data_IF_138746613925
#
_entry.id   IF_138746613925
#
_cell.length_a   1.000
_cell.length_b   1.000
_cell.length_c   1.000
_cell.angle_alpha   90.00
_cell.angle_beta   90.00
_cell.angle_gamma   90.00
#
_symmetry.space_group_name_H-M   'P 1'
#
loop_
_entity.id
_entity.type
_entity.pdbx_description
1 polymer ?
#
# COMPACT_ATOMS: atom_id res chain seq x y z
N UNK A 1 24.99 -15.13 23.02
CA UNK A 1 24.86 -13.79 23.10
C UNK A 1 25.16 -12.78 24.28
N UNK A 2 26.48 -12.50 24.06
CA UNK A 2 27.20 -11.97 25.25
C UNK A 2 26.34 -11.13 26.02
N UNK A 3 26.47 -10.78 27.46
CA UNK A 3 25.60 -10.31 28.31
C UNK A 3 25.89 -9.02 27.98
N UNK A 4 26.84 -8.42 27.76
CA UNK A 4 27.10 -6.57 27.60
C UNK A 4 26.30 -6.36 26.13
N UNK A 5 26.27 -7.11 25.15
CA UNK A 5 25.42 -7.28 23.80
C UNK A 5 23.90 -7.00 24.45
N UNK A 6 23.18 -7.71 25.27
CA UNK A 6 21.99 -7.40 25.38
C UNK A 6 22.00 -6.12 26.15
N UNK A 7 22.98 -5.64 27.11
CA UNK A 7 22.34 -4.50 27.95
C UNK A 7 22.75 -3.51 26.86
N UNK A 8 23.41 -3.20 25.53
CA UNK A 8 24.02 -2.74 24.46
C UNK A 8 21.93 -2.25 23.79
N UNK A 9 21.64 -3.79 23.67
CA UNK A 9 20.53 -3.58 22.87
C UNK A 9 18.67 -3.04 23.66
N UNK A 10 19.24 -3.42 24.96
CA UNK A 10 17.90 -2.50 25.84
C UNK A 10 18.77 -1.27 25.90
N UNK A 11 19.21 -0.72 26.68
CA UNK A 11 19.80 0.54 26.37
C UNK A 11 19.39 1.05 24.68
N UNK A 12 19.20 0.30 23.60
CA UNK A 12 18.87 1.30 22.82
C UNK A 12 17.43 0.94 22.12
N UNK A 13 16.98 0.55 22.72
CA UNK A 13 15.60 0.18 22.70
C UNK A 13 14.62 0.90 23.71
N UNK A 14 15.04 1.48 23.48
CA UNK A 14 14.20 3.13 24.27
C UNK A 14 13.28 3.68 23.59
N UNK A 15 11.71 3.74 24.08
CA UNK A 15 10.50 3.98 23.34
C UNK A 15 12.06 5.17 22.38
N UNK A 16 12.60 6.28 22.48
CA UNK A 16 12.75 7.44 21.82
C UNK A 16 14.15 6.76 21.10
N UNK A 17 14.47 5.98 21.31
CA UNK A 17 15.23 5.25 20.46
C UNK A 17 14.48 5.01 19.13
N UNK A 18 13.59 3.81 19.15
CA UNK A 18 12.43 3.26 18.37
C UNK A 18 12.03 4.68 17.50
N UNK A 19 11.40 5.50 18.02
CA UNK A 19 11.01 6.88 17.80
C UNK A 19 11.70 7.17 16.44
N UNK A 20 13.08 7.76 16.86
CA UNK A 20 14.25 8.19 16.67
C UNK A 20 14.60 7.69 14.90
N UNK A 21 14.80 5.89 15.48
CA UNK A 21 15.19 4.87 14.35
C UNK A 21 14.44 4.88 13.46
N UNK A 22 12.67 4.27 13.67
CA UNK A 22 11.99 4.69 12.62
C UNK A 22 11.89 5.98 11.79
N UNK A 23 11.86 7.46 12.15
CA UNK A 23 11.66 8.85 11.51
C UNK A 23 12.83 8.70 10.76
N UNK A 24 14.71 8.05 11.31
CA UNK A 24 15.58 8.64 10.61
C UNK A 24 15.30 7.52 9.64
N UNK A 25 14.65 6.36 9.39
CA UNK A 25 14.94 5.20 8.46
C UNK A 25 13.88 5.87 6.61
N UNK A 26 12.34 6.25 7.39
CA UNK A 26 12.08 7.04 6.76
C UNK A 26 12.53 8.39 5.90
N UNK A 27 13.43 9.09 6.78
CA UNK A 27 13.39 10.28 6.03
C UNK A 27 14.90 9.92 4.95
N UNK A 28 15.99 9.19 5.55
CA UNK A 28 16.81 8.86 5.00
C UNK A 28 16.66 8.11 3.72
N UNK A 29 15.34 7.18 3.56
CA UNK A 29 15.14 6.37 2.47
C UNK A 29 14.27 7.70 1.56
N UNK A 30 13.54 8.70 1.91
CA UNK A 30 13.02 9.75 1.37
C UNK A 30 13.96 10.38 0.31
N UNK A 31 15.11 10.95 1.11
CA UNK A 31 15.99 11.86 0.60
C UNK A 31 17.24 11.03 -0.27
N UNK A 32 17.22 9.77 0.33
CA UNK A 32 18.48 8.82 -0.81
C UNK A 32 17.36 8.82 -2.08
N UNK A 33 16.22 8.42 -1.86
CA UNK A 33 15.62 8.66 -3.21
C UNK A 33 15.73 9.77 -4.19
N UNK A 34 15.71 11.30 -3.56
CA UNK A 34 15.96 12.35 -4.11
C UNK A 34 17.61 12.81 -4.37
N UNK A 35 18.18 11.80 -4.28
CA UNK A 35 19.76 12.11 -4.11
C UNK A 35 20.19 13.03 -3.40
N UNK A 36 19.64 13.84 -2.11
CA UNK A 36 19.15 15.04 -1.37
C UNK A 36 20.05 14.74 0.04
N UNK A 37 21.14 13.92 -0.07
CA UNK A 37 21.21 13.29 1.25
C UNK A 37 21.78 14.65 2.39
N UNK A 38 22.51 15.58 1.16
CA UNK A 38 23.16 16.96 2.07
C UNK A 38 21.58 16.88 2.76
N UNK A 39 20.37 17.74 2.33
CA UNK A 39 19.23 17.92 3.41
C UNK A 39 19.09 17.12 4.53
N UNK A 40 18.86 15.59 4.34
CA UNK A 40 19.05 14.67 4.95
C UNK A 40 19.79 15.26 6.55
N UNK A 41 21.10 15.95 6.20
CA UNK A 41 22.02 16.05 7.66
C UNK A 41 21.73 17.03 8.10
N UNK A 42 20.87 18.16 7.45
CA UNK A 42 20.57 19.44 8.48
C UNK A 42 18.72 18.74 9.19
N UNK A 43 18.23 17.96 8.64
CA UNK A 43 16.79 17.50 9.10
C UNK A 43 17.17 17.14 10.05
N UNK A 44 18.12 16.32 10.39
CA UNK A 44 18.48 14.90 11.93
C UNK A 44 18.81 16.15 12.96
N UNK A 45 18.79 17.46 12.57
CA UNK A 45 18.82 18.44 13.90
C UNK A 45 17.77 18.78 14.58
N UNK A 46 16.81 18.47 13.79
CA UNK A 46 15.09 19.08 14.51
C UNK A 46 13.99 17.70 14.79
N UNK A 47 14.53 17.70 16.24
CA UNK A 47 14.25 17.18 17.44
C UNK A 47 12.67 16.54 17.12
N UNK A 48 11.81 17.95 16.78
CA UNK A 48 10.33 18.21 16.66
C UNK A 48 9.58 17.02 15.66
N UNK A 49 10.38 17.09 14.36
CA UNK A 49 10.26 16.74 13.34
C UNK A 49 9.89 15.15 13.76
N UNK A 50 11.00 14.04 14.58
CA UNK A 50 11.37 12.33 14.65
C UNK A 50 9.64 12.14 15.05
N UNK A 51 9.17 12.99 15.85
CA UNK A 51 7.74 12.31 16.68
C UNK A 51 6.91 12.34 15.52
N UNK A 52 6.39 13.51 14.80
CA UNK A 52 5.52 14.25 13.89
C UNK A 52 5.57 12.46 12.67
N UNK A 53 6.63 12.20 12.31
CA UNK A 53 7.37 11.21 10.53
C UNK A 53 6.82 10.14 11.43
N UNK A 54 7.47 9.38 12.79
CA UNK A 54 6.82 8.58 13.57
C UNK A 54 5.51 8.05 13.68
N UNK A 55 4.66 9.11 13.97
CA UNK A 55 3.15 8.86 14.18
C UNK A 55 2.19 8.54 12.66
N UNK A 56 3.18 9.22 11.78
CA UNK A 56 2.31 9.28 10.41
C UNK A 56 3.00 7.87 9.96
N UNK A 57 3.99 7.58 9.99
CA UNK A 57 4.78 6.13 9.61
C UNK A 57 4.30 5.25 10.48
N UNK A 58 3.80 5.10 11.87
CA UNK A 58 2.63 4.24 11.96
C UNK A 58 1.46 3.53 11.50
N UNK A 59 0.73 4.79 11.38
CA UNK A 59 -0.59 5.17 10.51
C UNK A 59 -0.32 4.59 8.89
N UNK A 60 0.88 5.65 8.48
CA UNK A 60 0.50 4.86 7.43
C UNK A 60 1.01 3.10 6.83
N UNK A 61 1.50 3.03 8.34
CA UNK A 61 2.19 1.51 8.19
C UNK A 61 0.43 0.47 8.70
N UNK A 62 -0.38 0.81 9.33
CA UNK A 62 -1.22 0.66 9.60
C UNK A 62 -2.20 0.49 8.06
N UNK A 63 -2.55 2.01 7.54
CA UNK A 63 -3.30 1.63 6.96
C UNK A 63 -2.81 0.64 5.28
N UNK A 64 -1.57 0.54 5.57
CA UNK A 64 -0.97 -0.67 3.99
C UNK A 64 -1.13 -2.01 4.65
N UNK A 65 -0.90 -2.10 5.67
CA UNK A 65 -1.32 -3.36 6.24
C UNK A 65 -2.81 -3.88 6.39
N UNK A 66 -4.23 -2.87 6.83
CA UNK A 66 -5.07 -3.24 6.64
C UNK A 66 -5.74 -2.95 5.16
N UNK A 67 -5.05 -2.50 4.03
CA UNK A 67 -5.42 -2.22 2.46
C UNK A 67 -5.09 -3.87 1.80
N UNK A 68 -3.73 -4.17 2.31
CA UNK A 68 -3.15 -5.55 1.66
C UNK A 68 -3.58 -6.78 2.61
N UNK A 69 -3.83 -6.64 3.89
CA UNK A 69 -4.31 -7.82 4.96
C UNK A 69 -5.83 -7.68 4.62
N UNK A 70 -6.32 -7.49 4.15
CA UNK A 70 -8.19 -7.24 4.58
C UNK A 70 -8.75 -8.45 4.41
N UNK A 71 -8.27 -9.26 3.44
CA UNK A 71 -8.90 -10.77 3.55
C UNK A 71 -8.54 -11.47 4.48
N UNK A 72 -7.38 -11.54 4.99
CA UNK A 72 -6.91 -12.45 6.27
C UNK A 72 -7.32 -11.59 7.59
N UNK A 73 -7.46 -10.30 7.65
CA UNK A 73 -8.13 -9.63 8.90
C UNK A 73 -9.81 -10.37 8.87
N UNK A 74 -10.66 -10.77 7.89
CA UNK A 74 -12.03 -10.72 7.72
C UNK A 74 -12.35 -12.00 7.84
N UNK A 75 -11.22 -13.17 7.17
CA UNK A 75 -11.24 -14.38 7.10
C UNK A 75 -11.39 -15.31 8.41
N UNK A 76 -10.83 -14.61 9.44
CA UNK A 76 -11.41 -15.49 11.05
C UNK A 76 -13.00 -15.09 11.33
N UNK A 77 -13.49 -14.26 10.98
CA UNK A 77 -14.65 -13.57 11.21
C UNK A 77 -15.60 -14.34 10.69
N UNK A 78 -15.22 -14.73 9.36
CA UNK A 78 -16.26 -15.47 8.06
C UNK A 78 -15.98 -16.90 8.29
N UNK A 79 -15.15 -17.49 8.54
CA UNK A 79 -14.65 -18.77 8.82
C UNK A 79 -14.69 -19.05 10.32
N UNK A 80 -15.35 -19.73 11.11
CA UNK A 80 -15.15 -19.64 12.74
C UNK A 80 -14.07 -21.04 12.80
N UNK A 81 -13.61 -20.30 13.80
CA UNK A 81 -12.60 -21.86 14.42
C UNK A 81 -13.41 -22.70 14.93
N UNK A 82 -14.61 -22.64 15.68
CA UNK A 82 -15.13 -23.75 15.85
C UNK A 82 -16.73 -23.67 15.54
N UNK A 83 -17.95 -24.42 14.93
CA UNK A 83 -19.28 -24.39 15.35
C UNK A 83 -19.83 -25.13 16.57
N UNK A 84 -20.65 -24.86 17.52
CA UNK A 84 -21.03 -26.07 18.37
C UNK A 84 -21.92 -26.75 17.74
N UNK A 85 -22.30 -27.73 17.79
CA UNK A 85 -22.66 -29.37 17.29
C UNK A 85 -22.29 -29.70 15.69
N UNK A 86 -21.36 -29.73 15.73
CA UNK A 86 -20.57 -29.79 14.28
C UNK A 86 -19.15 -30.44 14.37
N UNK A 87 -19.14 -31.48 15.03
CA UNK A 87 -17.65 -32.80 15.29
C UNK A 87 -17.36 -33.13 14.06
N UNK A 88 -17.21 -32.92 12.63
CA UNK A 88 -16.54 -32.88 11.73
C UNK A 88 -16.29 -31.56 11.27
N UNK A 89 -16.46 -30.49 12.02
CA UNK A 89 -16.39 -29.09 11.14
C UNK A 89 -14.98 -28.86 10.61
N UNK A 90 -13.88 -29.42 11.44
CA UNK A 90 -12.37 -29.10 10.95
C UNK A 90 -12.69 -29.31 9.33
N UNK A 91 -13.25 -30.61 9.22
CA UNK A 91 -13.73 -30.80 7.54
C UNK A 91 -14.42 -29.81 6.34
N UNK A 92 -15.07 -29.29 7.13
CA UNK A 92 -15.96 -28.27 6.33
C UNK A 92 -15.16 -27.13 6.17
N UNK A 93 -14.05 -26.70 7.91
CA UNK A 93 -13.01 -25.28 7.56
C UNK A 93 -12.28 -25.74 6.89
N UNK A 94 -11.25 -26.48 6.35
CA UNK A 94 -10.65 -27.13 5.58
C UNK A 94 -11.19 -27.08 4.03
N UNK A 95 -12.33 -27.31 3.85
CA UNK A 95 -13.21 -27.20 2.41
C UNK A 95 -13.46 -25.69 2.32
N UNK A 96 -13.41 -25.01 3.27
CA UNK A 96 -13.90 -23.07 3.38
C UNK A 96 -12.45 -22.85 2.79
N UNK A 97 -11.73 -23.48 3.32
CA UNK A 97 -10.02 -22.77 3.08
C UNK A 97 -9.85 -22.77 1.56
N UNK A 98 -10.23 -24.03 1.11
CA UNK A 98 -9.61 -24.54 -0.70
C UNK A 98 -10.55 -23.48 -1.25
N UNK A 99 -11.78 -23.35 -0.90
CA UNK A 99 -12.80 -22.60 -1.79
C UNK A 99 -12.25 -21.29 -1.59
N UNK A 100 -11.91 -20.81 -0.16
CA UNK A 100 -11.64 -19.11 -0.73
C UNK A 100 -9.91 -19.23 -1.41
N UNK A 101 -9.26 -20.23 -1.52
CA UNK A 101 -8.22 -20.14 -2.49
C UNK A 101 -8.06 -20.35 -3.74
N UNK A 102 -9.45 -21.41 -4.21
CA UNK A 102 -9.95 -21.30 -5.75
C UNK A 102 -10.57 -19.93 -5.91
N UNK A 103 -11.52 -19.72 -5.40
CA UNK A 103 -12.51 -18.38 -5.44
C UNK A 103 -10.90 -16.97 -5.96
N UNK A 104 -10.58 -16.92 -5.71
CA UNK A 104 -9.37 -15.98 -5.84
C UNK A 104 -8.59 -15.55 -7.21
N UNK A 105 -8.74 -17.34 -8.03
CA UNK A 105 -8.18 -17.59 -9.29
C UNK A 105 -9.31 -17.09 -10.22
N UNK A 106 -10.67 -16.88 -9.67
CA UNK A 106 -11.50 -15.87 -10.38
C UNK A 106 -11.40 -14.50 -11.07
N UNK A 107 -10.76 -13.65 -10.28
CA UNK A 107 -10.54 -12.10 -10.56
C UNK A 107 -10.00 -12.20 -11.75
N UNK A 108 -8.82 -12.95 -12.02
CA UNK A 108 -7.29 -13.43 -13.05
C UNK A 108 -8.93 -13.92 -14.13
N UNK A 109 -9.21 -15.32 -14.51
CA UNK A 109 -9.96 -15.31 -15.30
C UNK A 109 -10.74 -14.61 -15.92
N UNK A 110 -11.49 -13.39 -15.33
CA UNK A 110 -12.15 -12.44 -15.66
C UNK A 110 -11.40 -11.47 -16.26
N UNK A 111 -10.09 -11.12 -15.67
CA UNK A 111 -9.50 -10.01 -16.15
C UNK A 111 -8.96 -10.33 -18.05
N UNK A 112 -8.34 -11.67 -17.69
CA UNK A 112 -8.03 -12.74 -19.17
C UNK A 112 -9.24 -12.63 -20.28
N UNK A 113 -10.37 -12.85 -19.70
CA UNK A 113 -11.74 -12.88 -20.29
C UNK A 113 -12.19 -11.67 -20.85
N UNK A 114 -12.27 -10.51 -20.48
CA UNK A 114 -13.08 -9.15 -20.65
C UNK A 114 -11.75 -8.12 -21.25
N UNK A 115 -10.44 -9.12 -20.84
CA UNK A 115 -9.37 -7.70 -21.76
C UNK A 115 -8.79 -8.70 -23.15
N UNK A 116 -8.93 -9.76 -22.80
CA UNK A 116 -8.12 -10.33 -24.30
C UNK A 116 -8.97 -11.41 -25.16
N UNK A 117 -10.07 -12.22 -24.37
CA UNK A 117 -10.41 -13.46 -25.88
C UNK A 117 -11.72 -12.94 -25.79
N UNK A 118 -12.79 -12.06 -25.31
CA UNK A 118 -13.74 -11.62 -26.30
C UNK A 118 -13.49 -9.97 -26.39
N UNK A 119 -14.40 -9.39 -27.22
CA UNK A 119 -14.65 -8.09 -27.37
C UNK A 119 -15.97 -7.46 -27.19
N UNK A 120 -15.71 -7.38 -25.33
CA UNK A 120 -17.20 -7.15 -24.79
C UNK A 120 -17.80 -5.57 -25.38
N UNK A 121 -19.11 -5.67 -25.32
CA UNK A 121 -19.78 -4.21 -25.53
C UNK A 121 -18.96 -3.41 -23.74
N UNK A 122 -19.22 -2.30 -24.01
CA UNK A 122 -18.49 -1.03 -22.95
C UNK A 122 -19.52 -1.38 -22.25
N UNK A 123 -21.12 -1.39 -22.21
CA UNK A 123 -21.67 -1.79 -21.25
C UNK A 123 -21.54 -2.97 -20.08
N UNK A 124 -20.79 -3.37 -20.65
CA UNK A 124 -20.71 -4.75 -19.92
C UNK A 124 -19.36 -4.75 -19.48
N UNK A 125 -18.20 -4.42 -19.81
CA UNK A 125 -17.34 -3.76 -19.23
C UNK A 125 -17.06 -2.69 -18.52
N UNK A 126 -18.05 -1.92 -18.18
CA UNK A 126 -18.58 -0.89 -16.80
C UNK A 126 -19.24 -1.91 -15.68
N UNK A 127 -19.79 -2.85 -15.98
CA UNK A 127 -20.50 -3.57 -15.12
C UNK A 127 -19.96 -5.02 -14.51
N UNK A 128 -18.95 -5.28 -15.14
CA UNK A 128 -17.80 -6.19 -15.24
C UNK A 128 -17.13 -6.28 -13.58
N UNK A 129 -17.62 -5.39 -12.53
CA UNK A 129 -17.08 -5.99 -11.42
C UNK A 129 -17.85 -6.49 -10.50
N UNK A 130 -19.51 -6.17 -10.91
CA UNK A 130 -20.56 -6.97 -10.42
C UNK A 130 -21.11 -8.05 -11.06
N UNK A 131 -20.45 -8.14 -11.58
CA UNK A 131 -20.94 -9.37 -13.12
C UNK A 131 -19.63 -10.51 -12.33
N UNK A 132 -18.25 -9.71 -11.94
CA UNK A 132 -17.65 -10.81 -11.16
C UNK A 132 -17.71 -11.44 -10.18
N UNK A 133 -18.32 -10.29 -8.80
CA UNK A 133 -18.74 -10.37 -7.85
C UNK A 133 -20.16 -12.05 -7.46
N UNK A 134 -21.08 -11.94 -8.42
CA UNK A 134 -22.27 -12.51 -8.98
C UNK A 134 -22.01 -13.40 -8.98
N UNK A 135 -20.87 -14.09 -10.04
CA UNK A 135 -19.85 -14.97 -10.61
C UNK A 135 -19.29 -16.16 -10.00
N UNK A 136 -18.75 -15.20 -8.68
CA UNK A 136 -18.01 -16.11 -7.85
C UNK A 136 -18.49 -16.50 -6.76
N UNK A 137 -19.95 -15.57 -6.55
CA UNK A 137 -20.59 -16.03 -5.24
C UNK A 137 -21.98 -17.05 -5.86
N UNK A 138 -22.24 -16.97 -7.02
CA UNK A 138 -22.82 -18.86 -7.51
C UNK A 138 -21.97 -19.59 -7.06
N UNK A 139 -20.67 -19.30 -8.13
CA UNK A 139 -19.68 -20.96 -8.18
C UNK A 139 -19.14 -21.02 -7.08
N UNK A 140 -18.57 -20.93 -5.84
CA UNK A 140 -18.52 -20.63 -4.31
C UNK A 140 -19.50 -21.42 -3.30
N UNK A 141 -20.80 -21.41 -4.21
CA UNK A 141 -22.30 -21.92 -3.16
C UNK A 141 -21.97 -23.32 -3.76
N UNK A 142 -22.04 -23.57 -5.45
CA UNK A 142 -22.04 -25.09 -5.59
C UNK A 142 -21.24 -25.66 -5.14
N UNK A 143 -19.76 -25.25 -5.70
CA UNK A 143 -18.31 -25.73 -5.36
C UNK A 143 -19.06 -26.41 -3.30
N UNK A 144 -19.35 -25.05 -2.57
CA UNK A 144 -19.68 -25.70 -1.40
C UNK A 144 -20.66 -26.85 -0.99
N UNK A 145 -21.33 -26.18 -1.73
CA UNK A 145 -23.08 -27.87 -1.49
C UNK A 145 -22.52 -28.87 -2.71
N UNK A 146 -21.63 -29.12 -2.90
CA UNK A 146 -21.03 -30.21 -3.78
C UNK A 146 -19.74 -31.02 -2.66
N UNK A 147 -19.26 -29.87 -2.05
CA UNK A 147 -17.47 -30.75 -1.62
C UNK A 147 -18.28 -31.04 0.00
N UNK A 148 -18.99 -30.28 0.56
CA UNK A 148 -19.70 -30.50 2.50
C UNK A 148 -21.25 -31.02 2.05
N UNK A 149 -21.47 -31.49 0.97
CA UNK A 149 -22.57 -32.51 1.58
C UNK A 149 -22.54 -33.35 1.95
N UNK A 150 -21.37 -34.81 2.09
CA UNK A 150 -21.13 -35.66 3.29
C UNK A 150 -20.49 -35.65 4.59
N UNK A 151 -19.99 -34.41 4.47
CA UNK A 151 -19.98 -34.18 5.99
C UNK A 151 -20.83 -33.46 7.02
N UNK A 152 -21.87 -32.92 5.76
CA UNK A 152 -22.89 -31.85 6.73
C UNK A 152 -24.39 -32.97 7.13
N UNK A 153 -24.40 -33.60 5.96
CA UNK A 153 -25.84 -34.01 5.85
C UNK A 153 -25.79 -35.72 6.98
N UNK A 154 -24.62 -36.38 6.85
CA UNK A 154 -23.77 -37.01 8.25
C UNK A 154 -24.06 -36.17 10.06
N UNK A 155 -23.49 -35.23 10.11
CA UNK A 155 -23.71 -34.22 11.15
C UNK A 155 -25.06 -33.56 11.23
N UNK A 156 -26.01 -33.79 10.46
CA UNK A 156 -27.52 -33.12 10.42
C UNK A 156 -28.55 -34.61 10.73
N UNK A 157 -28.49 -35.40 10.51
CA UNK A 157 -28.85 -36.53 10.19
C UNK A 157 -30.09 -36.89 12.10
N UNK A 158 -29.10 -36.56 12.65
CA UNK A 158 -29.86 -36.88 13.98
C UNK A 158 -30.14 -35.32 14.78
N UNK A 159 -30.27 -34.30 14.36
CA UNK A 159 -30.85 -32.67 14.63
C UNK A 159 -32.32 -32.63 13.51
N UNK A 160 -32.78 -31.72 15.00
CA UNK A 160 -34.54 -31.08 14.46
C UNK A 160 -34.02 -30.07 13.32
N UNK A 161 -35.40 -30.50 12.89
CA UNK A 161 -35.62 -30.02 11.55
C UNK A 161 -35.05 -27.99 11.44
N UNK A 162 -35.43 -26.95 12.33
CA UNK A 162 -34.78 -25.86 12.10
C UNK A 162 -33.63 -25.36 12.41
N UNK A 163 -32.86 -26.68 12.66
CA UNK A 163 -31.88 -26.40 13.41
C UNK A 163 -31.09 -26.90 11.71
N UNK A 164 -31.23 -27.97 11.33
CA UNK A 164 -30.68 -28.20 9.74
C UNK A 164 -31.12 -27.60 8.92
N UNK A 165 -31.90 -26.86 8.81
CA UNK A 165 -32.55 -25.65 8.17
C UNK A 165 -31.33 -24.53 7.79
N UNK A 166 -31.22 -23.76 9.71
CA UNK A 166 -30.31 -22.73 9.78
C UNK A 166 -29.01 -23.37 9.30
N UNK A 167 -28.51 -24.74 9.38
CA UNK A 167 -27.31 -24.68 9.28
C UNK A 167 -26.61 -25.28 8.11
N UNK A 168 -28.03 -25.33 7.18
CA UNK A 168 -27.78 -25.56 5.70
C UNK A 168 -27.73 -24.36 5.14
N UNK A 169 -28.39 -23.18 5.56
CA UNK A 169 -28.33 -21.67 4.90
C UNK A 169 -27.06 -21.18 5.38
N UNK A 170 -26.47 -21.24 6.22
CA UNK A 170 -25.02 -20.89 6.92
C UNK A 170 -23.95 -21.42 6.23
N UNK A 171 -24.02 -23.16 5.95
CA UNK A 171 -22.82 -23.48 5.23
C UNK A 171 -22.52 -23.86 4.23
N UNK A 172 -24.00 -23.65 3.43
CA UNK A 172 -23.80 -23.73 2.07
C UNK A 172 -24.35 -22.33 1.15
N UNK A 173 -24.79 -21.50 1.91
CA UNK A 173 -25.16 -20.26 1.33
C UNK A 173 -24.36 -18.94 1.93
N UNK A 174 -24.72 -18.70 3.48
CA UNK A 174 -24.05 -17.50 3.98
C UNK A 174 -22.60 -17.48 3.75
N UNK A 175 -21.78 -18.76 4.29
CA UNK A 175 -20.48 -18.02 4.63
C UNK A 175 -19.81 -18.54 3.15
N UNK A 176 -20.23 -19.38 1.81
CA UNK A 176 -19.83 -18.84 0.83
C UNK A 176 -20.13 -17.75 -0.13
N UNK A 177 -21.16 -17.03 -0.02
CA UNK A 177 -21.13 -15.93 -0.37
C UNK A 177 -19.75 -14.83 0.25
N UNK A 178 -20.03 -14.65 1.87
CA UNK A 178 -18.84 -14.18 2.61
C UNK A 178 -17.52 -14.39 1.88
N UNK A 179 -17.03 -15.72 1.78
CA UNK A 179 -15.99 -15.81 1.05
C UNK A 179 -15.96 -15.20 -0.47
N UNK A 180 -16.75 -15.54 -1.34
CA UNK A 180 -16.99 -14.08 -2.39
C UNK A 180 -16.91 -13.05 -2.48
N UNK A 181 -17.62 -12.55 -1.43
CA UNK A 181 -17.01 -11.11 -1.10
C UNK A 181 -15.95 -10.65 -0.55
N UNK A 182 -14.98 -11.57 0.09
CA UNK A 182 -13.92 -11.17 0.75
C UNK A 182 -12.95 -11.60 -0.27
N UNK A 183 -13.35 -12.81 -1.18
CA UNK A 183 -12.13 -12.66 -2.26
C UNK A 183 -12.29 -11.70 -3.44
N UNK A 184 -13.28 -10.92 -3.63
CA UNK A 184 -13.43 -9.56 -4.48
C UNK A 184 -12.80 -8.60 -3.94
N UNK A 185 -13.06 -8.11 -2.32
CA UNK A 185 -11.69 -7.52 -1.96
C UNK A 185 -10.34 -6.91 -2.20
N UNK A 186 -9.69 -8.62 -2.54
CA UNK A 186 -8.54 -8.50 -3.54
C UNK A 186 -8.40 -7.37 -4.37
N UNK A 187 -9.26 -6.63 -4.96
CA UNK A 187 -9.56 -5.86 -5.96
C UNK A 187 -8.91 -4.27 -5.35
N UNK A 188 -8.84 -4.49 -4.27
CA UNK A 188 -8.23 -2.80 -3.39
C UNK A 188 -6.33 -3.54 -3.45
N UNK A 189 -5.60 -3.84 -3.31
CA UNK A 189 -4.60 -4.45 -3.50
C UNK A 189 -3.76 -4.37 -4.75
N UNK A 190 -4.64 -5.16 -5.46
CA UNK A 190 -4.22 -5.13 -6.98
C UNK A 190 -4.24 -3.67 -7.71
N UNK A 191 -5.44 -3.30 -7.07
CA UNK A 191 -5.31 -1.62 -7.92
C UNK A 191 -4.20 -0.70 -7.73
N UNK A 192 -3.80 -1.21 -6.41
CA UNK A 192 -2.71 0.11 -5.56
C UNK A 192 -1.23 -0.47 -7.02
N UNK A 193 -1.27 -1.67 -6.84
CA UNK A 193 0.03 -2.76 -8.01
C UNK A 193 0.20 -2.23 -9.10
N UNK A 194 -1.28 -2.33 -9.91
CA UNK A 194 -1.56 -2.10 -11.43
C UNK A 194 -1.67 -0.91 -11.66
N UNK A 195 -2.03 -0.09 -11.11
CA UNK A 195 -2.56 1.37 -11.33
C UNK A 195 -0.85 2.06 -12.29
N UNK A 196 0.46 1.47 -11.15
CA UNK A 196 1.36 1.90 -10.96
C UNK A 196 2.48 1.43 -12.21
N UNK A 197 1.47 -0.08 -12.87
CA UNK A 197 2.52 -0.51 -13.72
C UNK A 197 2.25 0.18 -14.98
N UNK A 198 3.78 0.33 -15.70
CA UNK A 198 3.43 1.05 -16.48
C UNK A 198 3.52 -0.06 -17.59
N UNK A 199 2.79 0.04 -18.17
CA UNK A 199 2.50 -1.25 -19.31
C UNK A 199 3.18 -0.36 -20.67
N UNK A 200 4.19 -1.03 -22.08
CA UNK A 200 4.57 -0.24 -23.21
C UNK A 200 3.87 -0.61 -23.73
N UNK A 201 3.70 0.51 -24.48
CA UNK A 201 2.59 0.93 -25.23
C UNK A 201 2.73 -0.03 -27.02
N UNK A 202 2.82 -1.27 -26.27
CA UNK A 202 2.89 -2.35 -27.85
C UNK A 202 1.29 -3.22 -27.52
N UNK A 203 1.00 -3.74 -28.60
CA UNK A 203 -0.17 -4.55 -28.37
C UNK A 203 -0.25 -5.44 -27.49
N UNK A 204 -1.15 -5.46 -26.19
CA UNK A 204 -0.85 -6.24 -25.40
C UNK A 204 -0.66 -7.60 -25.39
N UNK A 205 0.24 -8.05 -25.31
CA UNK A 205 0.80 -9.61 -25.77
C UNK A 205 0.12 -10.50 -24.76
N UNK A 206 -0.16 -11.96 -24.95
CA UNK A 206 -0.46 -12.95 -24.08
C UNK A 206 0.42 -12.93 -22.80
N UNK A 207 1.92 -12.82 -23.01
CA UNK A 207 2.78 -13.24 -21.80
C UNK A 207 2.39 -11.45 -20.62
N UNK A 208 2.57 -10.43 -21.06
CA UNK A 208 2.09 -9.43 -20.06
C UNK A 208 0.98 -10.08 -19.30
N UNK A 209 -0.22 -10.50 -19.86
CA UNK A 209 -1.29 -10.55 -19.56
C UNK A 209 -1.33 -11.72 -18.36
N UNK A 210 -0.52 -12.56 -19.22
CA UNK A 210 -0.15 -14.11 -18.40
C UNK A 210 0.35 -13.67 -17.16
N UNK A 211 1.51 -12.97 -17.33
CA UNK A 211 2.27 -12.16 -16.09
C UNK A 211 1.74 -11.50 -14.90
N UNK A 212 0.79 -10.27 -15.31
CA UNK A 212 -0.46 -9.79 -14.43
C UNK A 212 -0.90 -10.91 -13.55
N UNK A 213 -1.57 -11.69 -14.80
CA UNK A 213 -2.48 -12.63 -13.65
C UNK A 213 -1.85 -13.71 -12.50
N UNK A 214 -0.59 -14.02 -13.08
CA UNK A 214 0.11 -14.70 -12.25
C UNK A 214 0.46 -13.78 -10.75
N UNK A 215 1.33 -12.88 -11.60
CA UNK A 215 0.69 -11.85 -10.36
C UNK A 215 0.23 -11.52 -9.18
N UNK A 216 -0.84 -11.45 -9.55
CA UNK A 216 -2.11 -11.12 -8.90
C UNK A 216 -2.51 -12.04 -8.35
N UNK A 217 -2.16 -13.41 -8.43
CA UNK A 217 -2.66 -14.61 -7.24
C UNK A 217 -1.41 -14.47 -6.42
N UNK A 218 -0.40 -14.59 -7.02
CA UNK A 218 1.02 -14.36 -5.93
C UNK A 218 0.66 -13.48 -4.75
N UNK A 219 -0.13 -12.46 -5.04
CA UNK A 219 -0.39 -11.11 -4.08
C UNK A 219 -1.33 -11.39 -3.28
N UNK A 220 -2.42 -12.35 -3.59
CA UNK A 220 -3.57 -13.06 -3.41
C UNK A 220 -3.32 -14.42 -2.17
N UNK A 221 -2.43 -15.14 -2.55
CA UNK A 221 -1.94 -16.54 -1.49
C UNK A 221 -1.32 -15.85 -0.86
N UNK A 222 -0.52 -14.67 -0.91
CA UNK A 222 0.27 -14.30 0.07
C UNK A 222 -0.28 -13.49 1.34
N UNK A 223 -1.68 -12.34 0.86
CA UNK A 223 -2.13 -11.67 1.49
C UNK A 223 -3.24 -12.68 2.19
N UNK A 224 -3.37 -14.12 2.50
CA UNK A 224 -4.14 -15.27 2.83
C UNK A 224 -3.40 -15.74 4.56
N UNK A 225 -2.06 -15.71 3.95
CA UNK A 225 -1.35 -16.41 4.73
C UNK A 225 -1.32 -16.04 6.58
N UNK A 226 -1.77 -14.45 6.58
CA UNK A 226 -1.66 -14.38 8.41
C UNK A 226 -3.42 -14.79 8.65
N UNK A 227 -3.97 -14.66 7.97
CA UNK A 227 -5.22 -15.27 8.31
C UNK A 227 -5.26 -16.81 8.47
N UNK A 228 -4.74 -17.70 7.75
CA UNK A 228 -4.66 -18.83 7.82
C UNK A 228 -3.69 -19.19 8.76
N UNK A 229 -2.46 -18.25 9.55
CA UNK A 229 -1.69 -18.83 10.64
C UNK A 229 -2.85 -18.57 11.68
N UNK A 230 -3.54 -17.56 12.23
CA UNK A 230 -4.46 -16.95 13.16
C UNK A 230 -5.50 -18.21 13.15
N UNK A 231 -6.00 -18.74 12.38
CA UNK A 231 -7.04 -19.89 12.33
C UNK A 231 -6.14 -21.14 12.45
N UNK A 232 -5.30 -21.39 12.55
CA UNK A 232 -4.61 -22.50 12.76
C UNK A 232 -3.91 -22.67 13.79
N UNK A 233 -4.06 -21.54 14.47
CA UNK A 233 -3.13 -21.84 16.14
C UNK A 233 -4.17 -21.96 16.94
N UNK A 234 -3.75 -23.14 17.80
CA UNK A 234 -4.61 -23.70 18.88
C UNK A 234 -5.80 -22.23 19.52
N UNK A 235 -6.48 -23.67 19.87
CA UNK A 235 -7.88 -22.83 20.49
C UNK A 235 -7.93 -22.27 21.92
N UNK A 236 -6.64 -22.84 22.63
CA UNK A 236 -6.67 -22.49 23.63
C UNK A 236 -5.44 -21.25 23.85
N UNK A 237 -5.00 -20.78 22.61
CA UNK A 237 -3.80 -19.27 22.67
C UNK A 237 -4.98 -18.82 22.90
N UNK A 238 -4.16 -18.10 24.15
CA UNK A 238 -4.85 -16.14 23.83
C UNK A 238 -4.93 -15.35 22.59
N UNK A 239 -6.28 -14.52 22.90
CA UNK A 239 -6.38 -13.44 21.84
C UNK A 239 -5.35 -13.04 21.21
N UNK A 240 -4.51 -12.26 22.46
CA UNK A 240 -3.83 -11.05 22.06
C UNK A 240 -2.47 -11.92 21.33
N UNK A 241 -1.84 -13.52 21.38
CA UNK A 241 -1.07 -14.39 20.88
C UNK A 241 -1.37 -14.22 19.85
N UNK A 242 -2.40 -14.68 19.12
CA UNK A 242 -3.08 -14.92 17.91
C UNK A 242 -3.31 -13.52 17.03
N UNK A 243 -3.14 -12.90 17.25
CA UNK A 243 -3.52 -11.32 16.94
C UNK A 243 -1.62 -11.21 16.73
N UNK A 244 -0.90 -11.03 17.66
CA UNK A 244 0.56 -10.55 17.47
C UNK A 244 1.35 -11.63 16.26
N UNK A 245 0.87 -12.66 16.51
CA UNK A 245 1.46 -13.51 15.16
C UNK A 245 0.79 -13.40 14.28
N UNK A 246 0.14 -13.07 13.82
CA UNK A 246 -0.35 -12.58 12.54
C UNK A 246 -0.40 -11.63 12.08
N UNK A 247 0.08 -10.55 13.11
CA UNK A 247 0.64 -9.14 12.66
C UNK A 247 1.91 -9.14 12.01
N UNK A 248 2.89 -10.05 13.09
CA UNK A 248 4.08 -10.55 12.74
C UNK A 248 4.03 -11.17 11.54
N UNK A 249 3.72 -11.92 11.01
CA UNK A 249 3.81 -12.69 9.48
C UNK A 249 3.14 -11.70 8.61
N UNK A 250 2.34 -10.73 8.95
CA UNK A 250 1.76 -9.78 8.02
C UNK A 250 2.91 -8.78 7.33
N UNK A 251 3.68 -8.44 8.46
CA UNK A 251 4.73 -7.51 8.51
C UNK A 251 5.57 -8.09 7.33
N UNK A 252 5.88 -9.36 7.88
CA UNK A 252 6.99 -10.19 6.98
C UNK A 252 6.83 -10.20 5.65
N UNK A 253 5.68 -10.91 4.95
CA UNK A 253 5.14 -11.18 3.96
C UNK A 253 4.84 -9.65 3.46
N UNK A 254 4.10 -8.59 4.03
CA UNK A 254 4.44 -7.08 3.13
C UNK A 254 5.80 -6.79 3.01
N UNK A 255 7.32 -6.71 3.96
CA UNK A 255 8.74 -6.55 3.54
C UNK A 255 9.07 -7.39 2.28
N UNK A 256 8.67 -8.67 2.52
CA UNK A 256 9.42 -9.61 1.02
C UNK A 256 7.95 -8.97 0.13
N UNK A 257 7.06 -8.73 -0.31
CA UNK A 257 6.21 -8.11 -1.42
C UNK A 257 7.22 -6.50 -1.77
N UNK A 258 7.19 -5.80 -0.76
CA UNK A 258 7.95 -4.34 -0.81
C UNK A 258 9.28 -4.64 -1.74
N UNK A 259 10.22 -6.09 -1.32
CA UNK A 259 10.77 -5.61 -2.72
C UNK A 259 10.98 -6.40 -3.82
N UNK A 260 10.46 -7.13 -4.20
CA UNK A 260 9.66 -6.89 -5.62
C UNK A 260 8.52 -6.35 -6.23
N UNK A 261 7.86 -5.18 -5.48
CA UNK A 261 6.94 -4.05 -6.28
C UNK A 261 7.45 -3.30 -5.52
N UNK A 262 8.65 -2.00 -6.13
CA UNK A 262 9.41 -1.31 -5.60
C UNK A 262 8.21 -0.22 -5.70
N UNK A 263 6.99 0.07 -6.43
CA UNK A 263 6.07 1.28 -5.47
C UNK A 263 6.04 1.17 -4.43
N UNK A 264 5.72 -0.02 -3.57
CA UNK A 264 5.16 0.09 -2.22
C UNK A 264 5.64 0.94 -1.20
N UNK A 265 7.47 0.40 -1.01
CA UNK A 265 7.94 1.92 -0.04
C UNK A 265 7.98 2.79 -0.58
N UNK A 266 7.69 3.41 -2.27
CA UNK A 266 7.71 4.84 -2.30
C UNK A 266 5.83 5.12 -2.16
N UNK A 267 4.88 4.63 -2.12
CA UNK A 267 3.54 5.03 -2.06
C UNK A 267 3.77 5.11 -0.14
N UNK A 268 4.54 4.25 0.38
CA UNK A 268 4.40 4.51 2.12
C UNK A 268 5.67 5.50 2.08
N UNK A 269 6.51 6.06 1.80
CA UNK A 269 7.30 7.15 2.18
C UNK A 269 6.61 8.44 1.74
N UNK A 270 5.87 8.51 0.49
CA UNK A 270 4.87 9.76 0.31
C UNK A 270 3.93 9.67 1.22
N UNK A 271 2.77 8.65 1.29
CA UNK A 271 2.31 8.67 2.70
C UNK A 271 2.70 9.26 4.15
N UNK A 272 3.24 8.75 4.59
CA UNK A 272 4.37 9.30 5.76
C UNK A 272 4.58 11.02 5.69
N UNK A 273 5.27 11.40 4.51
CA UNK A 273 5.45 13.17 4.36
C UNK A 273 4.19 14.03 3.97
N UNK A 274 3.44 13.26 3.42
CA UNK A 274 2.09 13.70 2.96
C UNK A 274 1.49 14.11 4.81
N UNK A 275 1.42 12.63 4.91
CA UNK A 275 -0.14 12.83 6.37
C UNK A 275 0.65 14.09 7.95
N UNK A 276 2.20 13.87 7.58
CA UNK A 276 3.06 14.77 8.52
C UNK A 276 2.89 16.17 8.38
N UNK A 277 2.16 16.44 7.51
CA UNK A 277 2.25 17.80 6.63
C UNK A 277 3.36 18.30 6.35
N UNK A 278 4.21 17.86 6.49
CA UNK A 278 5.97 18.42 6.10
C UNK A 278 5.73 18.78 4.59
N UNK A 279 5.27 18.28 3.49
CA UNK A 279 4.88 18.26 2.41
C UNK A 279 3.43 18.71 1.95
N UNK A 280 3.09 19.55 0.97
CA UNK A 280 1.58 19.59 -0.02
C UNK A 280 1.59 19.10 -1.20
N UNK A 281 3.09 19.25 -1.74
CA UNK A 281 3.06 18.50 -3.36
C UNK A 281 2.36 19.32 -4.48
N UNK A 282 2.09 20.40 -3.93
CA UNK A 282 1.27 21.48 -4.81
C UNK A 282 2.35 22.89 -4.81
N UNK A 283 2.12 23.44 -6.32
CA UNK A 283 2.32 24.36 -7.14
C UNK A 283 2.46 25.66 -6.41
N UNK A 284 3.25 26.65 -5.29
CA UNK A 284 2.67 27.74 -5.25
C UNK A 284 3.52 29.01 -5.16
N UNK A 285 3.52 30.23 -5.28
CA UNK A 285 4.23 31.22 -5.83
C UNK A 285 4.93 31.73 -4.19
N UNK A 286 6.20 31.60 -4.25
CA UNK A 286 7.03 32.18 -3.28
C UNK A 286 7.51 33.15 -3.43
N UNK A 287 7.58 34.16 -2.72
CA UNK A 287 8.18 35.55 -2.53
C UNK A 287 9.61 35.41 -1.84
N UNK A 288 10.26 35.93 -2.05
CA UNK A 288 11.69 35.76 -1.70
C UNK A 288 12.39 36.85 -1.65
N UNK A 289 13.19 37.34 -0.79
CA UNK A 289 13.87 38.42 -0.34
C UNK A 289 15.22 38.56 -0.98
N UNK A 290 15.56 39.35 -2.43
CA UNK A 290 16.95 39.40 -2.54
C UNK A 290 18.24 39.48 -1.84
N UNK A 291 18.22 39.84 -1.07
CA UNK A 291 19.06 40.36 0.73
C UNK A 291 19.43 39.39 1.14
N UNK A 292 18.70 38.18 1.30
CA UNK A 292 18.92 37.12 1.68
C UNK A 292 19.55 35.51 0.86
N UNK A 293 18.57 35.61 -0.26
CA UNK A 293 19.22 34.16 -1.61
C UNK A 293 19.04 35.22 -3.03
N UNK A 294 20.29 35.66 -3.42
CA UNK A 294 20.42 35.96 -4.74
C UNK A 294 19.45 35.84 -5.84
N UNK A 295 18.88 36.73 -6.58
CA UNK A 295 18.29 36.11 -7.68
C UNK A 295 19.37 35.00 -8.92
N UNK A 296 20.34 34.91 -8.49
CA UNK A 296 21.29 33.79 -9.36
C UNK A 296 21.49 32.41 -8.61
N UNK A 297 20.56 32.54 -7.94
CA UNK A 297 19.98 30.95 -7.03
C UNK A 297 18.96 30.08 -8.11
N UNK A 298 18.29 31.45 -8.63
CA UNK A 298 17.14 30.69 -9.57
C UNK A 298 17.57 31.11 -10.90
N UNK A 299 18.55 31.32 -11.42
CA UNK A 299 18.92 31.76 -12.57
C UNK A 299 18.45 31.02 -13.94
N UNK A 300 18.48 29.12 -13.28
CA UNK A 300 17.98 28.87 -14.53
C UNK A 300 17.10 28.70 -14.76
N UNK A 301 16.48 28.54 -16.38
CA UNK A 301 15.15 28.48 -17.19
C UNK A 301 14.32 27.61 -16.72
N UNK A 302 14.50 26.76 -15.98
CA UNK A 302 13.55 25.60 -15.05
C UNK A 302 12.65 26.55 -14.01
N UNK A 303 13.07 27.82 -13.59
CA UNK A 303 12.48 28.42 -12.88
C UNK A 303 11.61 29.45 -13.15
N UNK A 304 9.98 29.32 -13.37
CA UNK A 304 9.52 30.31 -13.10
C UNK A 304 9.37 31.56 -12.05
N UNK A 305 10.26 31.96 -12.54
CA UNK A 305 10.51 33.63 -11.87
C UNK A 305 10.28 34.91 -12.41
N UNK A 306 9.25 35.91 -11.61
CA UNK A 306 8.86 36.92 -11.86
C UNK A 306 9.48 37.95 -10.84
N UNK A 307 10.02 39.21 -11.39
CA UNK A 307 10.17 40.44 -10.26
C UNK A 307 9.36 40.87 -9.89
N UNK A 308 8.79 41.62 -8.53
CA UNK A 308 8.05 42.05 -7.95
C UNK A 308 8.46 43.70 -7.97
N UNK A 309 9.70 43.82 -7.08
CA UNK A 309 10.41 45.10 -6.98
C UNK A 309 11.87 44.77 -7.08
N UNK A 310 12.85 45.29 -8.20
CA UNK A 310 13.89 44.85 -8.37
C UNK A 310 14.72 45.38 -7.34
N UNK A 311 15.68 44.50 -6.76
CA UNK A 311 16.39 44.34 -5.71
C UNK A 311 15.92 44.16 -4.54
N UNK A 312 14.91 43.86 -4.08
CA UNK A 312 14.07 44.00 -3.00
C UNK A 312 13.46 42.63 -3.45
N UNK A 313 12.51 41.87 -3.85
CA UNK A 313 11.83 40.89 -3.84
C UNK A 313 11.59 40.88 -4.97
N UNK A 314 12.16 38.86 -5.17
CA UNK A 314 11.28 38.00 -6.43
C UNK A 314 10.15 37.33 -6.26
N UNK A 315 9.23 37.02 -6.91
CA UNK A 315 8.38 35.64 -6.44
C UNK A 315 8.97 34.47 -7.86
N UNK A 316 9.08 33.40 -7.12
CA UNK A 316 9.20 32.02 -7.65
C UNK A 316 7.93 30.75 -7.84
N UNK A 317 7.51 30.57 -8.92
CA UNK A 317 6.53 29.47 -8.25
C UNK A 317 7.18 28.30 -8.65
N UNK A 318 7.16 27.20 -6.92
CA UNK A 318 7.93 26.12 -7.02
C UNK A 318 6.91 25.37 -6.22
N UNK A 319 7.63 24.08 -5.78
CA UNK A 319 6.70 23.18 -4.75
C UNK A 319 7.92 23.12 -3.90
N UNK A 320 7.06 22.92 -2.73
CA UNK A 320 7.48 22.67 -1.61
C UNK A 320 7.84 21.19 -1.40
N UNK A 321 8.55 20.62 -1.46
CA UNK A 321 8.94 18.70 -1.19
C UNK A 321 9.13 18.37 0.25
N UNK A 322 9.79 19.54 0.95
CA UNK A 322 9.96 19.56 2.73
C UNK A 322 9.77 20.81 3.14
N UNK A 323 8.86 20.92 4.00
CA UNK A 323 8.83 22.11 5.20
C UNK A 323 9.08 21.80 6.19
N UNK A 324 10.08 22.53 6.79
CA UNK A 324 10.40 22.68 8.81
C UNK A 324 9.93 23.98 9.18
N UNK A 325 10.08 24.38 10.28
CA UNK A 325 10.39 25.42 10.96
C UNK A 325 11.67 26.35 10.68
N UNK A 326 13.12 25.80 10.31
CA UNK A 326 13.79 26.23 9.83
C UNK A 326 13.94 26.57 8.45
N UNK A 327 13.28 25.53 7.24
CA UNK A 327 13.77 25.85 6.03
C UNK A 327 12.85 25.20 5.16
N UNK A 328 12.70 25.39 3.99
CA UNK A 328 11.29 24.92 3.41
C UNK A 328 12.27 24.30 1.60
N UNK A 329 11.96 23.31 1.80
CA UNK A 329 12.82 22.62 0.57
C UNK A 329 11.76 23.09 -0.83
N UNK A 330 12.33 23.79 -1.75
CA UNK A 330 11.86 24.49 -2.62
C UNK A 330 12.49 23.56 -4.27
N UNK A 331 11.47 23.06 -4.99
CA UNK A 331 11.90 22.57 -6.22
C UNK A 331 10.78 23.30 -7.28
N UNK A 332 11.73 23.25 -8.81
CA UNK A 332 10.88 23.39 -10.49
C UNK A 332 9.51 22.80 -10.02
N UNK A 333 8.60 22.98 -11.18
CA UNK A 333 7.19 22.35 -11.02
C UNK A 333 7.63 20.99 -11.52
N UNK A 334 8.56 21.31 -12.69
CA UNK A 334 8.27 19.44 -13.34
C UNK A 334 8.50 18.35 -12.69
N UNK A 335 9.53 18.99 -11.21
CA UNK A 335 9.77 17.87 -10.18
C UNK A 335 8.35 16.94 -9.88
N UNK A 336 7.04 17.60 -9.95
CA UNK A 336 6.01 16.97 -9.38
C UNK A 336 5.68 15.65 -10.52
N UNK A 337 6.24 15.85 -11.78
CA UNK A 337 6.01 14.99 -12.89
C UNK A 337 6.93 14.14 -12.84
N UNK A 338 8.26 14.20 -12.21
CA UNK A 338 8.89 13.31 -12.43
C UNK A 338 8.85 12.38 -11.06
N UNK A 339 8.52 12.60 -9.98
CA UNK A 339 8.24 12.43 -8.81
C UNK A 339 6.95 11.63 -9.20
N UNK A 340 5.73 11.77 -9.93
CA UNK A 340 4.65 10.70 -10.31
C UNK A 340 5.27 9.90 -10.86
N UNK A 341 6.14 9.66 -12.05
CA UNK A 341 6.60 9.03 -12.91
C UNK A 341 7.31 7.67 -12.12
N UNK A 342 7.99 8.30 -11.51
CA UNK A 342 8.73 7.64 -10.09
C UNK A 342 8.05 6.20 -9.34
N UNK A 343 6.72 6.83 -9.23
CA UNK A 343 5.79 5.39 -8.82
C UNK A 343 5.78 4.24 -9.71
N UNK A 344 5.97 4.93 -10.95
CA UNK A 344 5.99 3.41 -11.73
C UNK A 344 6.91 2.55 -11.76
N UNK A 345 6.64 1.45 -12.08
CA UNK A 345 7.18 0.47 -11.99
C UNK A 345 7.01 -0.81 -13.12
N UNK A 346 8.03 -1.27 -13.80
CA UNK A 346 7.62 -2.54 -14.93
C UNK A 346 8.50 -3.94 -14.22
N UNK A 347 7.44 -4.64 -14.18
CA UNK A 347 8.31 -5.76 -13.37
C UNK A 347 8.82 -7.30 -14.16
N UNK A 348 8.62 -6.32 -15.46
CA UNK A 348 9.23 -7.44 -16.48
C UNK A 348 10.68 -6.29 -17.31
N UNK A 349 10.41 -5.56 -16.93
CA UNK A 349 12.03 -4.51 -16.96
C UNK A 349 13.01 -3.63 -15.79
N UNK A 350 14.09 -4.25 -15.68
CA UNK A 350 14.79 -3.68 -14.24
C UNK A 350 15.09 -2.42 -14.38
N UNK A 351 15.15 -2.43 -15.64
CA UNK A 351 16.35 -0.50 -15.98
C UNK A 351 15.26 0.60 -15.67
N UNK A 352 14.07 0.05 -16.05
CA UNK A 352 12.76 1.26 -16.39
C UNK A 352 12.86 2.01 -14.72
N UNK A 353 12.95 1.11 -13.77
CA UNK A 353 12.78 1.84 -11.76
C UNK A 353 14.39 2.50 -12.20
N UNK A 354 15.44 2.52 -12.70
CA UNK A 354 16.45 2.87 -12.19
C UNK A 354 16.51 4.31 -13.12
N UNK A 355 15.58 4.51 -14.25
CA UNK A 355 15.53 5.09 -15.17
C UNK A 355 14.79 6.45 -14.81
N UNK A 356 13.46 6.17 -14.28
CA UNK A 356 12.71 7.13 -13.66
C UNK A 356 13.46 7.57 -11.93
N UNK A 357 14.01 6.71 -11.64
CA UNK A 357 14.57 7.13 -10.48
C UNK A 357 15.70 8.53 -10.72
N UNK A 358 16.92 8.06 -11.46
CA UNK A 358 17.95 9.06 -12.11
C UNK A 358 17.15 9.97 -12.55
N UNK A 359 15.65 10.33 -13.70
CA UNK A 359 15.30 10.92 -13.90
C UNK A 359 14.84 12.15 -12.67
N UNK A 360 14.21 11.61 -11.23
CA UNK A 360 13.72 12.40 -10.53
C UNK A 360 14.89 12.59 -9.93
N UNK A 361 16.15 12.23 -9.33
CA UNK A 361 17.37 12.87 -9.00
C UNK A 361 18.03 14.08 -9.70
N UNK A 362 17.69 13.80 -11.15
CA UNK A 362 18.16 14.89 -12.01
C UNK A 362 17.34 15.92 -11.67
N UNK A 363 16.27 15.89 -11.25
CA UNK A 363 15.58 17.37 -11.47
C UNK A 363 15.23 17.26 -9.88
N UNK A 364 15.67 17.05 -8.90
CA UNK A 364 15.85 17.37 -7.47
C UNK A 364 17.12 17.98 -7.40
N UNK A 365 18.47 17.95 -8.37
CA UNK A 365 19.31 18.66 -8.32
C UNK A 365 19.23 19.86 -8.20
N UNK A 366 18.08 20.91 -9.16
CA UNK A 366 18.09 21.84 -9.08
C UNK A 366 16.93 22.43 -7.80
N UNK A 367 16.85 21.35 -7.03
CA UNK A 367 15.64 22.01 -5.63
C UNK A 367 16.70 22.93 -4.81
N UNK A 368 16.96 23.68 -3.52
CA UNK A 368 17.18 24.68 -3.32
C UNK A 368 16.14 24.76 -1.57
N UNK A 369 17.52 24.34 -0.78
CA UNK A 369 16.80 24.48 0.85
C UNK A 369 16.74 25.85 1.18
N UNK A 370 15.81 27.20 1.29
CA UNK A 370 15.56 28.12 1.32
C UNK A 370 15.13 28.18 2.73
N UNK A 371 16.05 29.46 3.87
CA UNK A 371 14.85 29.21 5.05
C UNK A 371 13.59 30.08 4.91
N UNK A 372 12.80 29.33 6.44
CA UNK A 372 11.85 29.39 6.06
C UNK A 372 11.10 30.74 6.49
N UNK A 373 12.21 32.05 7.23
CA UNK A 373 12.04 33.29 7.92
C UNK A 373 12.00 33.81 6.30
N UNK A 374 12.91 33.66 5.46
CA UNK A 374 13.34 34.27 4.06
C UNK A 374 11.67 33.91 3.22
N UNK A 375 11.05 33.39 3.32
CA UNK A 375 10.28 32.88 2.23
C UNK A 375 8.63 33.14 2.74
N UNK A 376 8.17 33.46 2.17
CA UNK A 376 6.80 34.13 2.49
C UNK A 376 5.96 32.90 1.35
N UNK A 377 4.57 32.08 1.38
CA UNK A 377 4.08 31.62 0.46
C UNK A 377 3.16 32.88 0.02
N UNK A 378 2.51 32.95 -1.20
CA UNK A 378 1.60 34.22 -1.33
C UNK A 378 1.07 33.46 -2.97
N UNK A 379 -0.22 33.05 -2.95
CA UNK A 379 -0.69 32.05 -3.70
C UNK A 379 -1.77 32.87 -4.26
N UNK A 380 -2.07 34.63 -4.05
CA UNK A 380 -2.56 35.15 -4.63
C UNK A 380 -1.89 36.35 -5.66
N UNK A 381 -2.52 36.63 -7.12
CA UNK A 381 -1.84 37.25 -8.12
C UNK A 381 -1.28 38.23 -7.49
N UNK A 382 -0.12 38.94 -7.49
CA UNK A 382 0.70 40.37 -7.43
C UNK A 382 0.51 40.98 -8.62
N UNK A 383 -0.63 41.87 -8.91
CA UNK A 383 -1.03 42.88 -9.30
C UNK A 383 -0.06 43.68 -10.15
#
# INVERSE_FOLDING_TARGET
>A
MNQKWKTLLISVLTPSGIISGIALTVLWGYFSRLDRLDVFFEVMSIKSLFALVCCAAVFSLAILLFIFFIISIFMPIIIPQDINNLPTYNKIQNNFLSILMLSGLFPMAFIYVFYYAFDFSQAVKNNSGWLSLLSIGVLTIIISCLINRKYLEHDLSIKNTKVRWMRRCQIYVAIPLCIALLAHLQVFPLEIVFRNISASTEKVSFRIVAGMAFMSYMVFFMTILPGLVYLRMDAKDKLPKKISTSLIVSLMILLFISTKITVLPVIFTHSVIKLSGISDFSTHSYIIKSSEYPEEFFSNSVWDRKKIKAGEYYSVRAVSIFTTNQFSFLCPEEIIKSYRESWKFNPLDSEFDTDVRLKLQKDAAYCVPVSATAVKRWDVPLQ
#
